data_IF_844782744417
#
_entry.id   IF_844782744417
#
_cell.length_a   1.000
_cell.length_b   1.000
_cell.length_c   1.000
_cell.angle_alpha   90.00
_cell.angle_beta   90.00
_cell.angle_gamma   90.00
#
_symmetry.space_group_name_H-M   'P 1'
#
loop_
_entity.id
_entity.type
_entity.pdbx_description
1 polymer ?
#
# COMPACT_ATOMS: atom_id res chain seq x y z
N UNK A 1 -1.07 -37.27 -17.47
CA UNK A 1 -1.62 -35.92 -17.79
C UNK A 1 -2.75 -35.65 -16.29
N UNK A 2 -3.60 -36.60 -16.06
CA UNK A 2 -4.37 -35.71 -14.83
C UNK A 2 -4.00 -35.69 -13.45
N UNK A 3 -2.84 -36.26 -12.89
CA UNK A 3 -2.25 -36.27 -11.81
C UNK A 3 -1.24 -34.74 -12.18
N UNK A 4 -1.03 -34.86 -12.99
CA UNK A 4 0.04 -33.24 -13.46
C UNK A 4 -1.03 -32.05 -13.11
N UNK A 5 -2.31 -31.82 -14.09
CA UNK A 5 -3.77 -31.07 -13.55
C UNK A 5 -4.09 -30.82 -12.36
N UNK A 6 -3.99 -31.90 -11.72
CA UNK A 6 -4.24 -32.24 -10.09
C UNK A 6 -3.25 -30.97 -9.60
N UNK A 7 -2.01 -31.59 -9.28
CA UNK A 7 -1.28 -30.62 -8.81
C UNK A 7 -0.99 -29.55 -9.21
N UNK A 8 -1.48 -29.02 -10.41
CA UNK A 8 -0.97 -27.73 -10.81
C UNK A 8 -2.33 -26.81 -10.65
N UNK A 9 -3.27 -27.64 -10.09
CA UNK A 9 -4.51 -26.68 -9.36
C UNK A 9 -4.33 -26.65 -8.48
N UNK A 10 -3.57 -27.60 -7.03
CA UNK A 10 -3.49 -27.40 -6.21
C UNK A 10 -2.38 -26.13 -5.43
N UNK A 11 -1.27 -26.15 -6.11
CA UNK A 11 -0.14 -25.03 -6.19
C UNK A 11 -0.38 -23.76 -6.90
N UNK A 12 -1.60 -23.94 -7.67
CA UNK A 12 -2.04 -22.34 -7.75
C UNK A 12 -2.66 -21.90 -6.73
N UNK A 13 -4.07 -22.68 -6.14
CA UNK A 13 -4.69 -22.16 -5.10
C UNK A 13 -3.86 -22.14 -3.94
N UNK A 14 -2.73 -22.60 -3.31
CA UNK A 14 -1.89 -22.16 -2.41
C UNK A 14 -0.97 -20.75 -2.74
N UNK A 15 -0.76 -20.83 -4.08
CA UNK A 15 -0.04 -19.95 -3.97
C UNK A 15 -0.96 -18.89 -4.15
N UNK A 16 -2.36 -18.58 -4.07
CA UNK A 16 -2.84 -17.57 -4.13
C UNK A 16 -3.54 -17.00 -2.90
N UNK A 17 -3.52 -18.53 -2.06
CA UNK A 17 -3.90 -18.05 -0.63
C UNK A 17 -2.49 -17.22 0.36
N UNK A 18 -1.45 -17.94 -0.56
CA UNK A 18 -0.52 -17.23 0.51
C UNK A 18 0.12 -15.69 -0.01
N UNK A 19 -0.17 -15.37 -1.61
CA UNK A 19 -0.57 -13.90 -2.23
C UNK A 19 -1.38 -13.01 -0.72
N UNK A 20 -2.59 -13.70 -0.60
CA UNK A 20 -3.71 -12.63 0.10
C UNK A 20 -3.41 -12.61 1.24
N UNK A 21 -2.61 -13.73 1.93
CA UNK A 21 -2.42 -13.69 3.25
C UNK A 21 -0.97 -12.55 3.57
N UNK A 22 -0.03 -12.25 2.13
CA UNK A 22 0.75 -11.46 2.69
C UNK A 22 -0.05 -10.04 2.25
N UNK A 23 -0.90 -9.86 0.93
CA UNK A 23 -1.69 -8.64 1.04
C UNK A 23 -2.06 -8.44 2.41
N UNK A 24 -2.99 -9.03 3.28
CA UNK A 24 -3.41 -8.92 4.55
C UNK A 24 -2.55 -8.32 5.11
N UNK A 25 -1.78 -9.26 5.54
CA UNK A 25 -0.08 -8.85 6.67
C UNK A 25 0.12 -7.51 6.46
N UNK A 26 0.51 -7.19 4.80
CA UNK A 26 0.85 -6.16 4.22
C UNK A 26 -0.05 -4.84 4.72
N UNK A 27 -1.29 -5.19 4.67
CA UNK A 27 -2.62 -4.11 5.36
C UNK A 27 -2.63 -3.77 6.28
N UNK A 28 -2.39 -4.92 6.99
CA UNK A 28 -2.54 -5.19 8.73
C UNK A 28 -1.39 -3.98 8.90
N UNK A 29 -0.25 -4.08 8.51
CA UNK A 29 1.37 -3.47 9.47
C UNK A 29 0.72 -1.43 8.67
N UNK A 30 0.40 -1.95 7.44
CA UNK A 30 0.38 -0.37 6.91
C UNK A 30 -0.52 0.39 8.08
N UNK A 31 -2.13 -0.36 7.95
CA UNK A 31 -2.82 0.35 9.38
C UNK A 31 -2.12 -0.09 11.05
N UNK A 32 -1.37 -0.40 11.46
CA UNK A 32 -0.41 -0.27 12.26
C UNK A 32 0.27 0.94 12.41
N UNK A 33 1.03 1.41 11.63
CA UNK A 33 1.94 2.67 11.41
C UNK A 33 1.08 3.15 11.22
N UNK A 34 -0.09 3.38 10.81
CA UNK A 34 -0.67 4.83 11.02
C UNK A 34 -1.25 5.02 12.49
N UNK A 35 -2.24 3.87 13.23
CA UNK A 35 -2.35 4.06 14.47
C UNK A 35 -1.18 4.70 15.18
N UNK A 36 0.01 3.71 15.25
CA UNK A 36 1.65 4.48 15.98
C UNK A 36 1.78 6.01 15.85
N UNK A 37 1.40 6.49 14.71
CA UNK A 37 1.81 7.87 14.36
C UNK A 37 0.71 9.20 14.15
N UNK A 38 -0.43 8.35 14.30
CA UNK A 38 -1.87 9.11 14.59
C UNK A 38 -1.57 10.49 15.42
N UNK A 39 -1.08 10.23 16.83
CA UNK A 39 -0.92 11.06 17.77
C UNK A 39 0.22 12.41 17.18
N UNK A 40 0.71 12.44 16.45
CA UNK A 40 1.48 13.36 15.04
C UNK A 40 0.71 13.91 14.29
N UNK A 41 0.42 15.20 14.86
CA UNK A 41 -0.65 16.02 14.10
C UNK A 41 0.39 15.87 12.80
N UNK A 42 -0.75 15.56 11.23
CA UNK A 42 -0.21 15.59 10.18
C UNK A 42 -1.39 16.02 9.11
N UNK A 43 -1.02 15.73 7.82
CA UNK A 43 -1.69 16.50 6.80
C UNK A 43 -2.48 15.33 6.63
N UNK A 44 -4.12 15.38 6.08
CA UNK A 44 -4.62 14.63 5.30
C UNK A 44 -4.08 13.38 4.50
N UNK A 45 -4.37 12.22 4.85
CA UNK A 45 -3.66 11.06 3.65
C UNK A 45 -4.46 11.14 2.86
N UNK A 46 -3.79 11.44 1.37
CA UNK A 46 -4.96 11.37 0.29
C UNK A 46 -5.85 9.53 0.38
N UNK A 47 -4.52 8.44 0.57
CA UNK A 47 -4.72 7.08 0.30
C UNK A 47 -4.36 6.44 1.56
N UNK A 48 -5.47 5.12 1.95
CA UNK A 48 -4.95 4.25 3.13
C UNK A 48 -3.69 3.52 2.34
N UNK A 49 -3.39 2.89 1.75
CA UNK A 49 -2.18 2.68 0.63
C UNK A 49 -1.12 3.46 0.76
N UNK A 50 -1.41 4.29 -0.30
CA UNK A 50 -0.36 5.25 -0.99
C UNK A 50 -0.36 6.42 0.03
N UNK A 51 -0.27 6.87 1.24
CA UNK A 51 0.26 8.10 1.85
C UNK A 51 -0.69 9.29 0.92
N UNK A 52 0.72 10.28 0.13
CA UNK A 52 0.23 11.43 0.03
C UNK A 52 1.06 11.30 -1.85
N UNK A 53 1.14 10.30 -2.13
CA UNK A 53 1.95 9.97 -3.96
C UNK A 53 1.33 10.55 -4.12
N UNK A 54 -0.17 10.18 -4.30
CA UNK A 54 -0.76 11.45 -5.54
C UNK A 54 -0.87 12.64 -5.85
N UNK A 55 -0.75 13.28 -4.65
CA UNK A 55 -0.19 14.97 -4.06
C UNK A 55 1.41 14.91 -4.73
N UNK A 56 2.51 13.73 -4.25
CA UNK A 56 3.76 14.17 -5.19
C UNK A 56 3.67 14.27 -6.11
N UNK A 57 2.89 13.12 -6.90
CA UNK A 57 2.39 13.36 -8.21
C UNK A 57 2.44 14.21 -9.18
N UNK A 58 1.15 15.17 -8.55
CA UNK A 58 1.00 16.04 -8.82
C UNK A 58 1.58 17.37 -8.95
N UNK A 59 2.20 17.52 -7.59
CA UNK A 59 3.28 18.49 -7.41
C UNK A 59 4.21 19.02 -8.65
N UNK A 60 5.03 17.02 -8.71
CA UNK A 60 6.11 17.25 -9.94
C UNK A 60 5.60 17.74 -11.45
N UNK A 61 4.05 17.15 -11.53
CA UNK A 61 3.44 17.45 -12.84
C UNK A 61 3.40 19.24 -13.06
N UNK A 62 3.25 19.42 -11.59
CA UNK A 62 2.53 21.20 -11.88
C UNK A 62 4.05 21.87 -12.30
N UNK A 63 5.50 21.80 -11.75
CA UNK A 63 6.30 21.82 -11.33
C UNK A 63 6.87 22.32 -9.89
N UNK A 64 6.01 22.45 -9.09
CA UNK A 64 6.16 22.73 -7.94
C UNK A 64 6.99 22.03 -7.23
N UNK A 65 7.45 22.79 -5.71
CA UNK A 65 8.46 21.95 -5.06
C UNK A 65 7.77 21.30 -3.98
N UNK A 66 8.14 20.49 -3.99
CA UNK A 66 7.05 19.19 -2.83
C UNK A 66 7.67 19.58 -1.41
N UNK A 67 8.90 20.43 -1.39
CA UNK A 67 9.44 21.02 -0.04
C UNK A 67 8.27 22.35 0.30
N UNK A 68 7.96 23.05 -0.52
CA UNK A 68 6.70 24.22 -0.16
C UNK A 68 5.77 23.78 0.40
N UNK A 69 5.33 22.51 -0.23
CA UNK A 69 4.10 21.67 0.34
C UNK A 69 4.05 21.82 1.99
N UNK A 70 5.33 21.31 2.33
CA UNK A 70 5.80 20.56 3.60
C UNK A 70 5.77 22.06 4.97
N UNK A 71 6.51 22.80 4.26
CA UNK A 71 5.88 24.03 4.66
C UNK A 71 4.41 24.88 5.28
N UNK A 72 3.53 24.27 3.87
CA UNK A 72 1.75 24.04 4.36
C UNK A 72 1.13 23.69 5.39
N UNK A 73 1.92 22.34 5.83
CA UNK A 73 1.30 21.07 6.52
C UNK A 73 2.09 21.20 8.00
#
# INVERSE_FOLDING_TARGET
MALLLLLLGWSAKLLLLAALLLLLGYLCYVKHVHMKYDHIPGPPRDSFLFGHSATYVELTRSGQLIHDRFLEW
#
